data_IF_787737454553
#
_entry.id   IF_787737454553
#
_cell.length_a   1.000
_cell.length_b   1.000
_cell.length_c   1.000
_cell.angle_alpha   90.00
_cell.angle_beta   90.00
_cell.angle_gamma   90.00
#
_symmetry.space_group_name_H-M   'P 1'
#
loop_
_entity.id
_entity.type
_entity.pdbx_description
1 polymer ?
#
# COMPACT_ATOMS: atom_id res chain seq x y z
N UNK A 1 9.02 10.91 -5.62
CA UNK A 1 7.70 10.12 -6.30
C UNK A 1 8.21 8.86 -6.96
N UNK A 2 7.88 7.87 -7.16
CA UNK A 2 8.58 6.79 -7.55
C UNK A 2 7.31 5.75 -8.49
N UNK A 3 7.94 5.09 -9.37
CA UNK A 3 7.57 4.00 -10.27
C UNK A 3 7.61 2.82 -9.95
N UNK A 4 6.93 2.06 -9.68
CA UNK A 4 7.10 0.99 -8.75
C UNK A 4 6.34 -0.14 -9.56
N UNK A 5 7.24 -1.25 -10.32
CA UNK A 5 6.72 -2.25 -11.15
C UNK A 5 6.95 -3.89 -10.03
N UNK A 6 6.08 -4.25 -10.04
CA UNK A 6 5.84 -5.70 -8.91
C UNK A 6 5.64 -6.75 -9.83
N UNK A 7 5.99 -8.17 -9.37
CA UNK A 7 5.95 -9.00 -10.16
C UNK A 7 4.63 -9.91 -9.84
N UNK A 8 4.30 -10.83 -10.88
CA UNK A 8 3.11 -11.34 -10.30
C UNK A 8 2.45 -11.86 -9.28
N UNK A 9 1.86 -12.10 -8.57
CA UNK A 9 1.60 -12.78 -6.94
C UNK A 9 2.28 -11.94 -5.94
N UNK A 10 3.08 -11.19 -5.87
CA UNK A 10 3.69 -10.61 -4.96
C UNK A 10 3.00 -10.14 -4.05
N UNK A 11 3.88 -10.13 -2.70
CA UNK A 11 2.70 -9.25 -1.73
C UNK A 11 3.57 -7.96 -1.56
N UNK A 12 3.27 -6.86 -1.19
CA UNK A 12 3.87 -5.71 -0.60
C UNK A 12 2.91 -5.35 0.34
N UNK A 13 3.91 -3.93 0.80
CA UNK A 13 3.52 -3.19 1.91
C UNK A 13 3.77 -4.16 3.64
N UNK A 14 2.77 -4.87 3.99
CA UNK A 14 2.53 -5.08 5.36
C UNK A 14 2.77 -4.11 6.45
N UNK A 15 2.58 -2.96 6.11
CA UNK A 15 2.99 -1.37 6.95
C UNK A 15 1.95 -1.05 7.35
N UNK A 16 2.65 -0.16 8.35
CA UNK A 16 1.70 1.55 8.35
C UNK A 16 3.05 2.41 8.75
N UNK A 17 1.96 3.56 8.31
CA UNK A 17 2.62 5.01 8.65
C UNK A 17 2.52 6.11 9.77
N UNK A 18 2.90 6.93 10.65
CA UNK A 18 2.45 7.48 11.38
C UNK A 18 2.14 8.67 11.26
N UNK A 19 2.83 9.44 9.93
CA UNK A 19 2.90 10.89 9.68
C UNK A 19 3.13 10.85 8.19
N UNK A 20 3.21 9.96 7.47
CA UNK A 20 3.06 9.99 5.97
C UNK A 20 1.93 9.43 5.48
N UNK A 21 1.22 10.50 4.44
CA UNK A 21 0.08 10.29 3.46
C UNK A 21 0.81 9.91 2.47
N UNK A 22 -0.17 8.30 1.58
CA UNK A 22 1.00 7.46 0.76
C UNK A 22 -0.30 7.54 -0.11
N UNK A 23 0.02 8.31 -1.61
CA UNK A 23 -0.81 8.18 -3.05
C UNK A 23 -0.38 7.50 -3.39
N UNK A 24 -1.02 6.47 -4.77
CA UNK A 24 -0.77 5.39 -5.65
C UNK A 24 -1.82 5.46 -6.61
N UNK A 25 -1.41 5.75 -7.35
CA UNK A 25 -1.91 5.44 -8.81
C UNK A 25 -1.45 4.17 -9.64
N UNK A 26 -2.43 3.10 -9.97
CA UNK A 26 -2.10 2.43 -11.12
C UNK A 26 -2.05 2.42 -11.99
N UNK A 27 -0.52 2.41 -12.63
CA UNK A 27 -0.51 3.03 -14.42
C UNK A 27 -0.78 1.61 -15.30
N UNK A 28 -0.49 -0.11 -14.70
CA UNK A 28 -0.83 -0.89 -15.15
C UNK A 28 -0.96 -2.40 -14.51
N UNK A 29 -1.95 -2.98 -15.00
CA UNK A 29 -2.81 -4.27 -14.53
C UNK A 29 -3.31 -4.09 -12.99
N UNK A 30 -3.43 -4.78 -12.13
CA UNK A 30 -4.30 -4.50 -10.81
C UNK A 30 -3.62 -5.30 -9.78
N UNK A 31 -4.43 -5.02 -8.74
CA UNK A 31 -3.67 -5.44 -7.28
C UNK A 31 -4.88 -5.46 -6.14
N UNK A 32 -4.89 -6.44 -5.21
CA UNK A 32 -5.98 -6.29 -3.96
C UNK A 32 -5.58 -5.61 -3.29
N UNK A 33 -5.93 -4.44 -2.63
CA UNK A 33 -5.31 -3.12 -1.63
C UNK A 33 -6.28 -3.64 -0.37
N UNK A 34 -5.45 -4.85 0.67
CA UNK A 34 -6.35 -4.96 1.70
C UNK A 34 -6.06 -3.88 2.68
N UNK A 35 -5.97 -3.48 3.65
CA UNK A 35 -6.35 -2.18 4.98
C UNK A 35 -6.87 -2.57 5.94
N UNK A 36 -6.82 -2.13 6.95
CA UNK A 36 -7.40 -1.78 7.79
C UNK A 36 -7.36 -0.70 9.27
N UNK A 37 -7.90 -0.06 10.43
CA UNK A 37 -7.36 0.73 11.00
C UNK A 37 -6.22 0.36 11.44
N UNK A 38 -5.26 1.41 12.23
CA UNK A 38 -4.00 0.45 13.68
C UNK A 38 -4.84 0.23 14.23
N UNK A 39 -5.52 -0.51 14.61
CA UNK A 39 -6.79 -0.39 15.87
C UNK A 39 -7.04 -2.20 16.31
N UNK A 40 -7.33 -2.18 17.91
CA UNK A 40 -7.58 -4.06 17.81
C UNK A 40 -9.05 -3.91 17.57
N UNK A 41 -9.11 -4.91 16.97
CA UNK A 41 -10.45 -6.14 16.86
C UNK A 41 -10.73 -5.13 15.76
N UNK A 42 -10.38 -4.32 14.37
CA UNK A 42 -10.64 -3.40 13.12
C UNK A 42 -10.91 -4.68 12.36
N UNK A 43 -12.06 -4.45 11.30
CA UNK A 43 -12.29 -5.24 10.18
C UNK A 43 -11.34 -4.76 9.07
N UNK A 44 -10.69 -5.86 8.62
CA UNK A 44 -9.93 -6.12 7.34
C UNK A 44 -10.79 -5.98 6.67
N UNK A 45 -10.84 -4.51 5.56
CA UNK A 45 -11.64 -4.15 3.87
C UNK A 45 -10.41 -4.54 2.96
N UNK A 46 -10.94 -4.77 2.17
CA UNK A 46 -10.17 -4.49 0.47
C UNK A 46 -11.02 -4.32 -0.47
N UNK A 47 -10.20 -3.87 -1.51
CA UNK A 47 -10.58 -3.56 -2.75
C UNK A 47 -9.66 -3.49 -4.20
N UNK A 48 -11.00 -3.95 -5.22
CA UNK A 48 -9.86 -4.13 -6.49
C UNK A 48 -9.34 -2.67 -7.29
N UNK A 49 -7.95 -2.64 -7.53
CA UNK A 49 -7.35 -1.40 -7.73
C UNK A 49 -7.15 -2.00 -9.27
N UNK A 50 -7.41 -1.16 -10.06
CA UNK A 50 -7.04 -1.09 -11.80
C UNK A 50 -6.59 -0.14 -12.30
N UNK A 51 -5.82 -0.22 -13.36
CA UNK A 51 -5.76 1.14 -14.22
C UNK A 51 -6.23 2.27 -14.32
N UNK A 52 -6.03 3.80 -13.69
CA UNK A 52 -6.54 4.97 -13.42
C UNK A 52 -6.56 5.28 -11.75
N UNK A 53 -7.26 3.91 -11.00
CA UNK A 53 -7.59 3.93 -9.67
C UNK A 53 -6.44 4.58 -8.84
N UNK A 54 -6.87 5.76 -7.93
CA UNK A 54 -6.07 6.20 -7.29
C UNK A 54 -6.44 5.88 -6.00
N UNK A 55 -5.65 5.83 -5.17
CA UNK A 55 -5.66 5.55 -3.52
C UNK A 55 -5.18 6.51 -2.63
N UNK A 56 -4.95 6.70 -1.69
CA UNK A 56 -4.64 7.33 -0.98
C UNK A 56 -4.47 6.31 0.79
N UNK A 57 -3.67 6.23 1.51
CA UNK A 57 -3.13 5.56 2.61
C UNK A 57 -3.07 6.67 3.69
N UNK A 58 -4.20 6.69 4.85
CA UNK A 58 -3.79 7.94 5.64
C UNK A 58 -2.66 7.85 6.86
N UNK A 59 -2.13 8.01 7.41
CA UNK A 59 -1.38 7.77 8.78
C UNK A 59 -2.37 6.48 9.77
N UNK A 60 -1.40 5.67 10.23
CA UNK A 60 -2.15 4.18 11.35
C UNK A 60 -2.93 3.58 10.51
N UNK A 61 -3.17 3.99 8.92
CA UNK A 61 -3.62 2.10 8.30
C UNK A 61 -2.48 1.36 7.98
N UNK A 62 -2.81 0.18 8.54
CA UNK A 62 -2.24 -0.74 8.16
C UNK A 62 -2.99 -1.26 6.79
N UNK A 63 -1.85 -2.10 5.54
CA UNK A 63 -2.18 -2.16 3.76
C UNK A 63 -1.37 -3.22 3.57
N UNK A 64 -1.54 -3.51 2.87
CA UNK A 64 -1.11 -4.89 2.10
C UNK A 64 -1.54 -5.03 0.49
N UNK A 65 -0.88 -4.89 -0.44
CA UNK A 65 -1.09 -4.59 -1.52
C UNK A 65 -0.55 -6.07 -1.90
N UNK A 66 -1.84 -6.94 -2.97
CA UNK A 66 -1.42 -8.34 -3.52
C UNK A 66 -1.50 -8.34 -5.03
N UNK A 67 -0.38 -8.61 -5.36
CA UNK A 67 -0.57 -7.75 -6.65
C UNK A 67 -1.11 -9.12 -7.50
N UNK A 68 -1.93 -8.68 -8.72
CA UNK A 68 -2.95 -9.74 -9.35
C UNK A 68 -1.34 -10.51 -10.53
N UNK A 69 -1.83 -11.65 -10.55
CA UNK A 69 -1.18 -12.70 -11.56
C UNK A 69 -0.61 -12.49 -12.84
N UNK A 70 -0.77 -11.41 -13.10
CA UNK A 70 -0.28 -10.19 -14.27
C UNK A 70 1.06 -9.43 -14.02
N UNK A 71 1.01 -9.24 -12.79
CA UNK A 71 1.93 -8.28 -12.42
C UNK A 71 1.54 -6.70 -11.87
N UNK A 72 1.79 -5.80 -11.64
CA UNK A 72 1.71 -4.24 -12.21
C UNK A 72 2.18 -3.60 -12.08
N UNK A 73 1.98 -2.19 -12.48
CA UNK A 73 2.76 -0.72 -12.40
C UNK A 73 1.70 0.29 -11.73
N UNK A 74 2.53 1.13 -10.76
CA UNK A 74 1.82 1.88 -9.98
C UNK A 74 3.11 3.17 -9.43
N UNK A 75 2.23 4.35 -9.87
CA UNK A 75 3.37 5.14 -9.16
C UNK A 75 2.79 5.73 -7.64
N UNK A 76 3.87 6.12 -7.15
CA UNK A 76 3.96 6.61 -5.56
C UNK A 76 3.93 7.76 -5.48
N UNK A 77 3.70 8.50 -4.44
CA UNK A 77 3.88 9.38 -4.31
C UNK A 77 3.49 10.15 -2.62
N UNK A 78 4.29 10.68 -1.84
CA UNK A 78 3.91 10.91 -0.30
C UNK A 78 4.03 11.72 0.26
N UNK A 79 3.16 12.33 1.02
CA UNK A 79 3.17 13.86 1.88
C UNK A 79 3.33 13.62 3.23
N UNK A 80 4.00 14.50 3.87
CA UNK A 80 4.44 14.80 5.57
C UNK A 80 5.39 14.15 5.89
N UNK A 81 6.64 13.76 5.19
CA UNK A 81 7.99 13.46 4.75
C UNK A 81 8.35 13.77 3.93
N UNK A 82 10.09 14.20 3.69
CA UNK A 82 10.67 13.75 3.22
C UNK A 82 11.12 12.30 2.32
N UNK A 83 11.18 12.37 1.11
CA UNK A 83 11.61 10.77 0.72
C UNK A 83 12.89 10.23 1.35
N UNK A 84 13.33 9.03 0.96
CA UNK A 84 14.39 8.41 1.66
C UNK A 84 14.57 7.48 3.09
N UNK A 85 15.42 8.22 3.90
CA UNK A 85 15.79 8.05 5.64
C UNK A 85 14.17 8.23 5.67
N UNK A 86 13.65 9.69 6.00
CA UNK A 86 12.55 10.30 6.72
C UNK A 86 11.35 9.12 6.21
N UNK A 87 10.98 8.27 5.11
CA UNK A 87 9.85 7.44 4.91
C UNK A 87 10.56 6.17 5.64
N UNK A 88 11.58 5.75 5.49
CA UNK A 88 11.72 4.21 6.03
C UNK A 88 11.80 4.31 7.49
N UNK A 89 12.36 5.76 7.93
CA UNK A 89 11.83 6.24 9.57
C UNK A 89 10.36 5.97 9.69
N UNK A 90 9.56 6.03 9.27
CA UNK A 90 8.31 6.49 9.03
C UNK A 90 7.34 5.23 8.70
N UNK A 91 8.03 4.11 8.91
CA UNK A 91 7.65 2.74 8.19
C UNK A 91 7.93 1.55 9.31
N UNK A 92 6.17 1.36 10.00
CA UNK A 92 6.73 0.22 10.82
C UNK A 92 6.14 -1.12 10.20
N UNK A 93 6.52 -2.07 10.18
CA UNK A 93 5.70 -3.63 9.84
C UNK A 93 5.50 -4.32 10.26
N UNK A 94 4.25 -4.66 10.14
CA UNK A 94 3.26 -5.88 10.93
C UNK A 94 3.32 -6.93 9.86
N UNK A 95 2.11 -8.15 10.90
CA UNK A 95 2.39 -9.48 10.06
C UNK A 95 1.01 -9.10 9.06
N UNK A 96 1.48 -9.99 8.48
CA UNK A 96 0.08 -9.29 6.67
C UNK A 96 -0.94 -9.85 7.33
N UNK A 97 -2.08 -8.97 6.85
CA UNK A 97 -3.70 -8.65 7.04
C UNK A 97 -4.25 -9.56 6.33
N UNK A 98 -3.79 -9.90 5.58
CA UNK A 98 -4.63 -11.28 4.50
C UNK A 98 -4.34 -12.48 5.05
N UNK A 99 -5.95 -12.62 5.17
CA UNK A 99 -6.86 -13.96 5.33
C UNK A 99 -6.88 -15.02 3.94
N UNK A 100 -6.11 -15.55 3.82
CA UNK A 100 -6.56 -16.43 2.72
C UNK A 100 -6.84 -18.31 3.32
#
# INVERSE_FOLDING_TARGET
>A
MAIIDSKPNALRGNHYHKKTIQHMLITEGSLEYWYKPFKKHAKVKKKLLKVGDLVSTPPYEIHTLKISKEGNQFIVFSEGVRGGKDYEADTFRVPSIIND
#
